data_IF_686976420488
#
_entry.id   IF_686976420488
#
_cell.length_a   1.000
_cell.length_b   1.000
_cell.length_c   1.000
_cell.angle_alpha   90.00
_cell.angle_beta   90.00
_cell.angle_gamma   90.00
#
_symmetry.space_group_name_H-M   'P 1'
#
loop_
_entity.id
_entity.type
_entity.pdbx_description
1 polymer ?
#
# COMPACT_ATOMS: atom_id res chain seq x y z
N UNK A 1 -6.90 -19.23 -7.27
CA UNK A 1 -6.37 -19.27 -8.58
C UNK A 1 -5.50 -18.38 -8.68
N UNK A 2 -5.59 -16.86 -8.52
CA UNK A 2 -4.89 -15.91 -8.70
C UNK A 2 -3.43 -16.24 -8.06
N UNK A 3 -3.43 -16.52 -6.13
CA UNK A 3 -1.92 -16.81 -5.76
C UNK A 3 -1.58 -17.92 -6.32
N UNK A 4 -1.95 -18.83 -7.12
CA UNK A 4 -1.32 -19.80 -7.97
C UNK A 4 -0.42 -19.28 -9.27
N UNK A 5 -1.26 -18.26 -10.23
CA UNK A 5 -0.63 -17.90 -10.84
C UNK A 5 0.72 -17.33 -10.92
N UNK A 6 0.96 -16.44 -9.81
CA UNK A 6 2.32 -15.73 -9.40
C UNK A 6 3.53 -16.52 -8.91
N UNK A 7 3.28 -18.06 -8.86
CA UNK A 7 4.37 -18.42 -8.22
C UNK A 7 4.82 -19.49 -9.03
N UNK A 8 5.69 -18.89 -9.22
CA UNK A 8 6.78 -19.17 -10.90
C UNK A 8 7.74 -19.77 -10.06
N UNK A 9 7.80 -20.07 -9.12
CA UNK A 9 8.51 -21.22 -8.32
C UNK A 9 7.69 -22.56 -8.15
N UNK A 10 7.75 -22.94 -9.58
CA UNK A 10 6.67 -24.49 -9.56
C UNK A 10 7.61 -25.20 -9.98
N UNK A 11 7.32 -26.94 -9.77
CA UNK A 11 8.06 -27.85 -10.27
C UNK A 11 8.10 -27.66 -12.05
N UNK A 12 9.19 -28.45 -12.73
CA UNK A 12 9.07 -28.24 -14.11
C UNK A 12 8.15 -29.53 -14.48
N UNK A 13 7.47 -30.02 -13.44
CA UNK A 13 6.68 -31.21 -13.73
C UNK A 13 5.98 -31.21 -12.57
N UNK A 14 4.45 -31.24 -12.28
CA UNK A 14 4.42 -31.27 -11.61
C UNK A 14 3.86 -33.12 -11.34
N UNK A 15 3.85 -34.09 -12.30
CA UNK A 15 4.40 -35.48 -11.81
C UNK A 15 5.71 -36.52 -12.61
N UNK A 16 5.93 -37.18 -12.73
CA UNK A 16 6.94 -37.98 -12.75
C UNK A 16 6.59 -38.47 -14.27
N UNK A 17 5.55 -38.93 -14.51
CA UNK A 17 5.27 -39.48 -16.44
C UNK A 17 4.86 -38.41 -17.05
N UNK A 18 5.30 -36.86 -16.75
CA UNK A 18 5.09 -35.94 -17.58
C UNK A 18 5.94 -35.23 -18.19
N UNK A 19 7.41 -35.96 -17.63
CA UNK A 19 8.92 -35.76 -17.97
C UNK A 19 9.66 -36.82 -18.76
N UNK A 20 10.18 -36.89 -19.58
CA UNK A 20 10.86 -38.04 -20.71
C UNK A 20 12.38 -37.70 -20.62
N UNK A 21 13.42 -38.30 -19.39
CA UNK A 21 14.79 -37.73 -19.75
C UNK A 21 15.61 -38.40 -20.52
N UNK A 22 16.42 -37.77 -21.67
CA UNK A 22 16.87 -38.40 -23.04
C UNK A 22 18.35 -38.79 -22.38
N UNK A 23 18.96 -39.81 -22.71
CA UNK A 23 20.44 -39.96 -22.76
C UNK A 23 20.87 -40.21 -21.18
N UNK A 24 20.04 -40.10 -20.34
CA UNK A 24 20.35 -40.49 -18.35
C UNK A 24 19.41 -41.19 -18.09
N UNK A 25 19.87 -42.74 -17.19
CA UNK A 25 18.23 -43.19 -16.76
C UNK A 25 18.54 -42.39 -15.06
N UNK A 26 19.46 -42.51 -14.55
CA UNK A 26 19.36 -41.93 -13.18
C UNK A 26 20.05 -40.83 -12.74
N UNK A 27 20.43 -39.52 -12.07
CA UNK A 27 20.76 -39.15 -11.44
C UNK A 27 21.31 -38.88 -10.12
N UNK A 28 22.26 -38.81 -9.28
CA UNK A 28 22.31 -39.24 -7.92
C UNK A 28 21.13 -40.58 -7.59
N UNK A 29 21.11 -41.04 -7.92
CA UNK A 29 19.89 -42.67 -7.61
C UNK A 29 18.27 -41.83 -7.95
N UNK A 30 18.13 -41.05 -8.03
CA UNK A 30 16.86 -40.43 -8.67
C UNK A 30 16.73 -41.09 -10.41
N UNK A 31 15.45 -41.70 -10.35
CA UNK A 31 15.00 -42.10 -11.64
C UNK A 31 14.65 -40.84 -12.56
N UNK A 32 15.00 -41.14 -13.69
CA UNK A 32 14.89 -39.38 -14.88
C UNK A 32 13.43 -39.32 -15.00
N UNK A 33 12.50 -39.79 -14.35
CA UNK A 33 11.03 -39.59 -14.46
C UNK A 33 11.01 -38.77 -13.08
N UNK A 34 11.37 -38.98 -11.68
CA UNK A 34 11.55 -38.14 -10.76
C UNK A 34 12.12 -37.03 -10.73
N UNK A 35 13.10 -36.99 -11.54
CA UNK A 35 13.79 -35.51 -11.47
C UNK A 35 12.79 -34.02 -12.20
N UNK A 36 11.82 -34.66 -12.90
CA UNK A 36 11.16 -33.45 -13.72
C UNK A 36 10.44 -32.63 -12.41
N UNK A 37 10.30 -33.61 -11.46
CA UNK A 37 9.34 -33.38 -10.42
C UNK A 37 9.83 -32.52 -9.38
N UNK A 38 11.27 -32.64 -9.04
CA UNK A 38 12.51 -31.77 -8.51
C UNK A 38 13.19 -30.65 -9.05
N UNK A 39 12.77 -30.48 -9.79
CA UNK A 39 13.75 -29.32 -11.04
C UNK A 39 12.74 -28.21 -10.99
N UNK A 40 13.43 -27.06 -10.59
CA UNK A 40 12.51 -26.09 -9.99
C UNK A 40 13.55 -24.65 -10.98
N UNK A 41 12.79 -23.59 -11.09
CA UNK A 41 13.56 -22.32 -11.38
C UNK A 41 14.49 -22.33 -10.26
N UNK A 42 15.61 -21.29 -11.10
CA UNK A 42 17.34 -20.82 -10.05
C UNK A 42 16.04 -19.48 -9.26
N UNK A 43 16.42 -19.57 -7.99
CA UNK A 43 15.78 -18.49 -7.47
C UNK A 43 16.86 -17.65 -7.18
N UNK A 44 16.80 -16.29 -7.19
CA UNK A 44 17.78 -15.10 -7.07
C UNK A 44 17.77 -14.98 -5.75
N UNK A 45 19.12 -14.73 -5.03
CA UNK A 45 19.75 -14.34 -3.84
C UNK A 45 19.21 -12.69 -3.54
N UNK A 46 18.12 -12.63 -2.53
CA UNK A 46 18.03 -11.30 -2.28
C UNK A 46 18.64 -11.47 -0.68
N UNK A 47 19.79 -10.26 -0.65
CA UNK A 47 20.63 -9.34 -0.04
C UNK A 47 19.72 -8.62 0.87
N UNK A 48 19.22 -8.89 2.21
CA UNK A 48 18.86 -8.04 3.04
C UNK A 48 19.63 -7.14 4.26
N UNK A 49 19.43 -5.85 4.46
CA UNK A 49 20.29 -5.34 5.63
C UNK A 49 19.81 -3.87 6.01
N UNK A 50 19.87 -3.67 7.41
CA UNK A 50 18.93 -2.55 8.15
C UNK A 50 17.52 -3.10 8.75
N UNK A 51 17.31 -4.31 8.28
CA UNK A 51 16.00 -5.42 8.42
C UNK A 51 16.24 -5.36 10.36
N UNK A 52 15.04 -5.58 10.67
CA UNK A 52 14.18 -5.64 12.04
C UNK A 52 14.52 -7.63 12.14
N UNK A 53 15.36 -8.19 12.81
CA UNK A 53 15.41 -9.70 12.86
C UNK A 53 13.87 -10.16 12.43
N UNK A 54 12.69 -10.45 13.18
CA UNK A 54 11.48 -10.65 12.76
C UNK A 54 10.43 -10.20 11.33
N UNK A 55 11.04 -9.11 11.30
CA UNK A 55 10.29 -8.60 9.86
C UNK A 55 11.35 -9.11 8.75
N UNK A 56 12.36 -9.28 9.02
CA UNK A 56 13.51 -9.68 7.65
C UNK A 56 12.63 -11.32 7.69
N UNK A 57 12.24 -12.29 8.48
CA UNK A 57 11.28 -13.70 8.29
C UNK A 57 10.35 -13.40 7.69
N UNK A 58 9.09 -12.17 8.57
CA UNK A 58 8.33 -12.10 7.29
C UNK A 58 8.47 -12.26 6.25
N UNK A 59 9.47 -11.08 6.48
CA UNK A 59 9.36 -10.43 4.60
C UNK A 59 10.27 -11.73 4.07
N UNK A 60 11.17 -12.36 4.40
CA UNK A 60 12.11 -13.44 3.76
C UNK A 60 10.82 -15.08 3.70
N UNK A 61 9.83 -14.79 4.20
CA UNK A 61 8.97 -16.04 4.27
C UNK A 61 8.11 -15.64 3.01
N UNK A 62 7.91 -14.25 3.12
CA UNK A 62 6.83 -13.70 1.55
C UNK A 62 7.49 -14.16 0.13
N UNK A 63 9.11 -13.34 0.88
CA UNK A 63 9.86 -13.78 -0.87
C UNK A 63 10.50 -14.78 -1.34
N UNK A 64 10.33 -15.47 -0.31
CA UNK A 64 10.72 -17.22 -0.77
C UNK A 64 9.54 -17.91 -1.09
N UNK A 65 8.53 -17.41 -1.10
CA UNK A 65 6.78 -17.52 -2.03
C UNK A 65 6.83 -17.16 -3.25
N UNK A 66 8.05 -15.96 -3.53
CA UNK A 66 7.94 -15.05 -4.65
C UNK A 66 8.92 -15.67 -5.22
N UNK A 67 9.41 -16.69 -4.81
CA UNK A 67 11.28 -17.46 -5.97
C UNK A 67 12.05 -16.57 -5.49
N UNK A 68 12.23 -15.92 -4.70
CA UNK A 68 13.51 -15.55 -4.07
C UNK A 68 14.29 -16.25 -3.14
N UNK A 69 15.10 -15.98 -2.60
CA UNK A 69 16.13 -16.94 -1.50
C UNK A 69 16.67 -15.56 -0.68
N UNK A 70 16.07 -15.30 0.51
CA UNK A 70 16.54 -14.44 1.19
C UNK A 70 17.75 -14.51 2.01
N UNK A 71 18.55 -13.93 2.43
CA UNK A 71 19.93 -13.94 3.42
C UNK A 71 20.05 -12.54 3.90
N UNK A 72 20.34 -12.80 4.99
CA UNK A 72 21.50 -11.99 5.97
C UNK A 72 22.17 -10.93 5.03
N UNK A 73 22.34 -9.62 4.88
CA UNK A 73 22.99 -8.76 4.06
C UNK A 73 24.41 -8.67 5.70
N UNK A 74 25.25 -8.67 5.36
CA UNK A 74 26.50 -7.82 6.27
C UNK A 74 26.05 -7.02 7.10
N UNK A 75 25.94 -7.13 8.58
CA UNK A 75 25.15 -6.36 9.83
C UNK A 75 26.00 -5.04 9.57
N UNK A 76 27.16 -4.69 8.85
CA UNK A 76 27.75 -3.87 8.11
C UNK A 76 28.09 -3.78 6.86
N UNK A 77 26.74 -3.40 6.26
CA UNK A 77 27.30 -2.90 4.89
C UNK A 77 28.32 -2.27 4.30
N UNK A 78 29.40 -1.98 3.28
CA UNK A 78 30.68 -1.31 3.24
C UNK A 78 29.50 -0.17 2.59
N UNK A 79 30.05 0.81 3.37
CA UNK A 79 29.63 2.25 2.59
C UNK A 79 30.31 2.13 1.67
N UNK A 80 29.61 3.22 0.33
CA UNK A 80 30.04 3.39 -1.49
C UNK A 80 31.30 3.71 -0.95
N UNK A 81 32.42 2.76 -1.25
CA UNK A 81 33.87 2.97 -1.29
C UNK A 81 34.23 2.06 -0.33
N UNK A 82 34.38 1.25 0.43
CA UNK A 82 34.92 0.63 1.32
C UNK A 82 35.94 -0.97 0.60
N UNK A 83 35.20 -0.85 -0.30
CA UNK A 83 35.81 -2.25 -1.42
C UNK A 83 35.84 -1.95 -2.67
N UNK A 84 36.20 -1.02 -3.23
CA UNK A 84 36.32 -0.42 -4.42
C UNK A 84 37.19 -1.40 -5.86
N UNK A 85 36.42 -1.71 -6.34
CA UNK A 85 37.28 -3.07 -7.36
C UNK A 85 36.76 -2.10 -8.91
N UNK A 86 38.20 -1.30 -8.91
CA UNK A 86 38.08 -0.21 -10.04
C UNK A 86 38.40 -0.62 -11.48
N UNK A 87 37.82 -1.95 -11.62
CA UNK A 87 38.49 -2.93 -12.82
C UNK A 87 37.38 -3.18 -13.23
N UNK A 88 37.04 -3.24 -14.98
CA UNK A 88 36.07 -2.67 -16.00
C UNK A 88 35.62 -4.44 -15.42
N UNK A 89 33.96 -4.07 -15.85
CA UNK A 89 32.92 -5.31 -15.44
C UNK A 89 33.45 -6.54 -16.42
N UNK A 90 33.31 -7.61 -15.99
CA UNK A 90 33.72 -8.84 -16.82
C UNK A 90 32.75 -9.98 -16.37
N UNK A 91 32.63 -11.09 -17.54
CA UNK A 91 31.99 -12.16 -17.50
C UNK A 91 32.52 -12.68 -15.52
N UNK A 92 31.38 -13.56 -15.64
CA UNK A 92 31.86 -14.04 -13.72
C UNK A 92 31.73 -12.94 -13.00
N UNK A 93 31.77 -11.95 -12.79
CA UNK A 93 31.87 -11.22 -12.02
C UNK A 93 30.30 -10.98 -11.04
N UNK A 94 30.48 -10.40 -9.74
CA UNK A 94 29.29 -10.34 -9.16
C UNK A 94 28.58 -9.25 -9.35
N UNK A 95 27.28 -9.05 -9.88
CA UNK A 95 26.13 -7.80 -10.05
C UNK A 95 25.29 -8.03 -9.41
N UNK A 96 24.41 -6.76 -8.96
CA UNK A 96 23.50 -6.64 -8.62
C UNK A 96 21.78 -5.83 -9.18
N UNK A 97 20.94 -6.51 -8.75
CA UNK A 97 19.77 -5.10 -8.86
C UNK A 97 19.83 -4.84 -7.20
N UNK A 98 19.25 -3.46 -7.56
CA UNK A 98 19.68 -3.15 -6.16
C UNK A 98 17.90 -2.44 -5.71
N UNK A 99 16.81 -2.77 -5.15
CA UNK A 99 15.73 -2.44 -4.79
C UNK A 99 14.97 -1.56 -4.23
N UNK A 100 15.90 -1.47 -2.97
CA UNK A 100 16.06 -0.26 -2.09
C UNK A 100 17.55 -0.25 -1.56
N UNK A 101 17.59 1.07 -1.26
CA UNK A 101 18.73 2.11 -0.56
C UNK A 101 18.57 2.97 0.38
N UNK A 102 19.72 3.04 0.93
CA UNK A 102 19.49 4.18 2.09
C UNK A 102 20.01 3.70 3.18
N UNK A 103 19.04 4.01 4.30
CA UNK A 103 18.90 3.46 5.76
C UNK A 103 18.83 2.24 5.65
N UNK A 104 18.38 1.59 4.50
CA UNK A 104 17.87 0.01 4.46
C UNK A 104 17.99 0.18 3.24
N UNK A 105 18.46 -1.89 3.27
CA UNK A 105 19.34 -1.88 1.39
C UNK A 105 18.75 -3.09 1.34
N UNK A 106 18.20 -3.53 0.29
CA UNK A 106 17.51 -4.62 -0.10
C UNK A 106 17.89 -4.81 -2.09
N UNK A 107 18.30 -5.92 -2.19
CA UNK A 107 18.69 -6.32 -3.84
C UNK A 107 18.84 -7.64 -3.90
N UNK A 108 18.82 -8.54 -5.57
CA UNK A 108 19.39 -9.03 -5.62
C UNK A 108 20.77 -9.34 -5.84
N UNK A 109 21.11 -10.63 -6.29
CA UNK A 109 22.46 -10.42 -6.45
C UNK A 109 22.72 -11.59 -7.25
N UNK A 110 23.57 -11.79 -7.97
CA UNK A 110 23.96 -12.94 -9.28
C UNK A 110 25.27 -12.72 -10.22
N UNK A 111 25.19 -13.13 -11.37
CA UNK A 111 26.73 -13.35 -12.01
C UNK A 111 26.49 -12.27 -13.09
N UNK A 112 27.23 -11.72 -13.88
CA UNK A 112 27.73 -11.33 -15.39
C UNK A 112 27.17 -12.46 -15.88
N UNK A 113 26.65 -12.74 -16.89
CA UNK A 113 26.99 -13.86 -17.97
C UNK A 113 27.67 -13.29 -18.91
N UNK A 114 27.79 -11.73 -19.63
CA UNK A 114 27.81 -11.47 -20.78
C UNK A 114 28.54 -10.31 -20.99
N UNK A 115 29.00 -9.21 -21.82
CA UNK A 115 29.44 -8.06 -21.96
C UNK A 115 29.78 -8.06 -23.55
N UNK A 116 28.80 -7.06 -23.66
CA UNK A 116 28.85 -6.70 -25.58
C UNK A 116 28.82 -5.30 -25.66
N UNK A 117 30.12 -4.49 -25.90
CA UNK A 117 30.93 -3.26 -25.59
C UNK A 117 29.81 -2.61 -24.42
N UNK A 118 28.78 -1.21 -24.25
CA UNK A 118 28.13 -1.67 -23.48
C UNK A 118 27.21 -2.27 -22.46
N UNK A 119 26.72 -3.12 -23.53
CA UNK A 119 25.16 -3.99 -23.03
C UNK A 119 25.79 -4.98 -21.90
N UNK A 120 25.70 -5.19 -20.88
CA UNK A 120 25.67 -6.57 -19.90
C UNK A 120 24.22 -7.48 -20.12
N UNK A 121 24.45 -8.79 -19.65
CA UNK A 121 23.85 -9.79 -19.83
C UNK A 121 23.99 -10.65 -18.71
N UNK A 122 23.32 -10.85 -17.71
CA UNK A 122 23.45 -11.15 -16.22
C UNK A 122 22.48 -12.05 -15.64
N UNK A 123 22.69 -13.15 -14.76
CA UNK A 123 21.68 -14.01 -13.74
C UNK A 123 22.07 -15.32 -14.87
N UNK A 124 21.43 -14.84 -16.39
CA UNK A 124 21.23 -16.80 -16.74
C UNK A 124 20.00 -17.60 -16.84
N UNK A 125 19.34 -16.17 -16.13
CA UNK A 125 17.62 -16.77 -15.39
C UNK A 125 16.97 -15.22 -15.56
N UNK A 126 15.43 -14.80 -15.12
CA UNK A 126 15.23 -14.18 -14.64
C UNK A 126 14.94 -13.76 -13.43
N UNK A 127 15.06 -12.22 -12.79
CA UNK A 127 14.91 -11.81 -11.68
C UNK A 127 13.20 -12.17 -11.52
N UNK A 128 12.66 -11.94 -12.07
CA UNK A 128 10.90 -11.95 -12.21
C UNK A 128 10.64 -12.45 -13.20
N UNK A 129 11.05 -11.94 -14.53
CA UNK A 129 10.33 -12.17 -15.64
C UNK A 129 9.49 -11.22 -15.81
N UNK A 130 9.50 -9.93 -15.57
CA UNK A 130 8.68 -8.56 -15.66
C UNK A 130 8.96 -7.76 -16.99
N UNK A 131 9.97 -8.40 -17.73
CA UNK A 131 9.74 -7.69 -19.38
C UNK A 131 10.78 -6.36 -19.44
N UNK A 132 9.94 -5.32 -19.83
CA UNK A 132 10.87 -4.02 -19.67
C UNK A 132 10.50 -3.67 -18.27
N UNK A 133 11.76 -2.80 -17.76
CA UNK A 133 12.15 -2.61 -16.53
C UNK A 133 13.15 -1.54 -16.44
N UNK A 134 13.09 -0.60 -15.57
CA UNK A 134 14.47 -0.26 -15.00
C UNK A 134 15.07 0.04 -13.82
N UNK A 135 15.63 -1.49 -13.82
CA UNK A 135 16.41 -1.47 -12.27
C UNK A 135 17.61 -1.14 -12.08
N UNK A 136 18.68 -0.58 -11.45
CA UNK A 136 19.03 0.29 -10.62
C UNK A 136 20.76 -1.32 -10.74
N UNK A 137 21.50 -1.29 -11.60
CA UNK A 137 22.62 -2.07 -11.87
C UNK A 137 23.88 -1.53 -11.11
N UNK A 138 24.26 -2.54 -10.09
CA UNK A 138 25.24 -2.34 -9.43
C UNK A 138 26.34 -3.50 -9.23
N UNK A 139 27.59 -3.33 -8.79
CA UNK A 139 28.41 -3.89 -8.28
C UNK A 139 27.99 -4.67 -7.24
N UNK A 140 28.41 -6.18 -7.17
CA UNK A 140 28.18 -6.96 -6.01
C UNK A 140 29.01 -7.30 -5.62
N UNK A 141 29.53 -7.13 -4.19
CA UNK A 141 30.82 -7.67 -3.22
C UNK A 141 30.32 -8.75 -2.81
N UNK A 142 30.91 -10.21 -2.66
CA UNK A 142 31.12 -11.27 -2.57
C UNK A 142 31.34 -11.15 -0.86
N UNK A 143 31.14 -10.96 0.21
CA UNK A 143 32.44 -11.65 1.56
C UNK A 143 32.59 -12.93 1.72
N UNK A 144 31.50 -13.71 1.46
CA UNK A 144 32.18 -15.13 1.41
C UNK A 144 30.90 -15.87 0.87
N UNK A 145 31.15 -17.68 0.92
CA UNK A 145 30.36 -18.43 0.33
C UNK A 145 29.96 -19.22 1.84
N UNK A 146 28.87 -19.02 1.65
CA UNK A 146 27.97 -20.11 3.03
C UNK A 146 27.45 -21.22 2.60
N UNK A 147 28.91 -22.34 2.93
CA UNK A 147 28.80 -23.74 1.92
C UNK A 147 27.10 -24.61 2.25
N UNK A 148 26.38 -24.82 1.81
CA UNK A 148 25.19 -25.81 2.44
C UNK A 148 25.00 -27.21 1.65
N UNK A 149 24.86 -27.97 1.73
CA UNK A 149 24.43 -29.31 1.15
C UNK A 149 22.70 -29.52 0.86
N UNK A 150 21.96 -28.60 1.14
CA UNK A 150 20.78 -28.12 1.12
C UNK A 150 20.62 -26.98 0.00
N UNK A 151 21.37 -26.05 0.25
CA UNK A 151 21.46 -24.47 -0.71
C UNK A 151 22.82 -23.84 -0.15
N UNK A 152 23.49 -23.54 -0.83
CA UNK A 152 25.00 -23.09 -1.03
C UNK A 152 24.61 -21.56 -1.15
N UNK A 153 25.19 -20.43 -0.35
CA UNK A 153 24.48 -19.23 -0.24
C UNK A 153 26.01 -18.36 -0.50
N UNK A 154 25.70 -17.05 -1.16
CA UNK A 154 27.40 -16.10 -1.14
C UNK A 154 26.22 -15.11 0.00
N UNK A 155 26.86 -14.89 1.18
CA UNK A 155 26.91 -13.71 1.54
C UNK A 155 27.75 -12.38 1.10
N UNK A 156 26.57 -11.37 0.60
CA UNK A 156 27.02 -10.35 -0.19
C UNK A 156 26.32 -9.17 0.05
N UNK A 157 26.68 -7.88 -1.02
CA UNK A 157 26.19 -6.78 -0.77
C UNK A 157 26.07 -6.01 -2.21
N UNK A 158 24.71 -5.34 -2.35
CA UNK A 158 24.92 -4.34 -3.60
C UNK A 158 25.74 -2.93 -3.16
N UNK A 159 26.91 -2.63 -3.75
CA UNK A 159 27.40 -1.66 -3.98
C UNK A 159 26.96 -0.54 -4.86
N UNK A 160 28.01 0.42 -5.62
CA UNK A 160 27.53 1.29 -6.78
C UNK A 160 26.65 0.94 -7.67
N UNK A 161 26.05 2.03 -8.09
CA UNK A 161 24.73 1.71 -9.53
C UNK A 161 26.13 1.94 -10.61
N UNK A 162 26.66 1.40 -11.36
CA UNK A 162 27.17 1.08 -12.64
C UNK A 162 26.28 1.45 -13.91
N UNK A 163 24.59 0.91 -14.30
CA UNK A 163 24.33 1.52 -14.89
C UNK A 163 22.53 0.68 -15.20
N UNK A 164 21.71 0.53 -15.63
CA UNK A 164 20.62 0.02 -15.74
C UNK A 164 19.93 -1.17 -16.54
N UNK A 165 19.34 -2.08 -15.69
CA UNK A 165 18.58 -3.41 -16.13
C UNK A 165 17.71 -2.52 -16.75
N UNK A 166 17.58 -2.94 -17.97
CA UNK A 166 16.17 -2.83 -19.28
C UNK A 166 15.49 -3.41 -19.43
N UNK A 167 15.64 -5.11 -18.91
CA UNK A 167 14.68 -6.26 -19.52
C UNK A 167 15.06 -7.44 -18.63
N UNK A 168 14.30 -7.60 -17.62
CA UNK A 168 13.80 -9.07 -17.48
C UNK A 168 13.27 -10.14 -17.79
N UNK A 169 14.21 -10.78 -18.49
CA UNK A 169 13.11 -11.95 -19.45
C UNK A 169 13.66 -13.14 -19.08
N UNK A 170 12.98 -14.15 -19.23
CA UNK A 170 12.89 -15.96 -19.32
C UNK A 170 14.73 -16.61 -18.93
N UNK A 171 15.34 -15.82 -19.86
CA UNK A 171 16.90 -16.59 -20.06
C UNK A 171 17.87 -15.64 -19.35
N UNK A 172 17.70 -14.20 -18.97
CA UNK A 172 18.40 -13.09 -18.75
C UNK A 172 17.52 -11.83 -17.89
N UNK A 173 18.45 -11.19 -17.28
CA UNK A 173 18.34 -9.73 -16.92
C UNK A 173 19.26 -8.93 -18.36
N UNK A 174 18.97 -8.16 -18.73
CA UNK A 174 19.84 -7.05 -19.83
C UNK A 174 19.87 -5.78 -19.61
N UNK A 175 20.54 -5.08 -19.91
CA UNK A 175 20.98 -3.33 -19.57
C UNK A 175 22.28 -3.02 -20.17
N UNK A 176 22.50 -1.67 -19.73
CA UNK A 176 23.58 -1.23 -19.89
C UNK A 176 24.32 -0.35 -19.19
N UNK A 177 25.46 -0.46 -19.46
CA UNK A 177 26.34 0.09 -18.25
C UNK A 177 26.21 1.90 -18.37
N UNK A 178 26.16 2.65 -17.66
CA UNK A 178 26.35 4.11 -17.28
C UNK A 178 25.58 4.62 -16.38
N UNK A 179 24.39 6.12 -16.57
CA UNK A 179 23.42 6.45 -15.99
C UNK A 179 22.59 4.74 -15.04
N UNK A 180 22.33 5.55 -13.76
CA UNK A 180 21.27 4.22 -13.28
C UNK A 180 20.30 4.63 -13.61
N UNK A 181 19.10 4.39 -13.10
CA UNK A 181 17.77 4.59 -13.30
C UNK A 181 16.92 5.49 -11.74
N UNK A 182 16.35 6.20 -12.21
CA UNK A 182 15.63 7.13 -10.82
C UNK A 182 15.10 6.05 -10.56
N UNK A 183 15.67 6.57 -8.91
CA UNK A 183 15.04 5.72 -7.81
C UNK A 183 14.07 7.33 -7.23
N UNK A 184 12.89 6.22 -6.65
CA UNK A 184 11.95 6.89 -5.69
C UNK A 184 12.34 7.39 -4.64
N UNK A 185 12.40 8.12 -4.52
CA UNK A 185 12.88 9.17 -2.66
C UNK A 185 11.62 8.92 -1.96
N UNK A 186 12.15 7.95 -0.41
CA UNK A 186 11.24 7.61 0.21
C UNK A 186 11.53 8.81 1.65
N UNK A 187 10.98 9.51 2.27
CA UNK A 187 11.41 9.90 3.41
C UNK A 187 10.48 9.72 4.53
N UNK A 188 11.17 9.33 5.64
CA UNK A 188 10.43 8.65 6.55
C UNK A 188 10.40 9.44 7.64
N UNK A 189 9.92 10.94 8.92
CA UNK A 189 10.04 11.24 10.33
C UNK A 189 9.22 10.45 11.13
N UNK A 190 10.18 10.05 11.96
CA UNK A 190 9.30 9.30 13.18
C UNK A 190 9.61 10.18 14.47
N UNK A 191 8.33 10.69 14.87
CA UNK A 191 8.29 11.50 15.94
C UNK A 191 7.05 10.80 17.32
N UNK A 192 8.51 10.40 18.07
CA UNK A 192 8.43 9.38 19.46
C UNK A 192 7.67 9.89 20.50
N UNK A 193 6.97 9.90 21.80
CA UNK A 193 6.52 10.45 22.99
C UNK A 193 7.89 10.47 23.82
N UNK A 194 8.72 9.10 23.67
CA UNK A 194 9.96 8.26 24.22
C UNK A 194 11.08 8.47 23.53
N UNK A 195 11.45 8.94 22.18
CA UNK A 195 13.16 8.83 21.90
C UNK A 195 12.82 10.27 20.86
N UNK A 196 13.76 10.82 20.76
CA UNK A 196 13.98 12.07 19.71
C UNK A 196 13.74 11.68 18.00
N UNK A 197 13.36 12.71 17.53
CA UNK A 197 12.91 12.61 16.29
C UNK A 197 14.21 11.82 15.19
N UNK A 198 13.35 11.11 14.47
CA UNK A 198 14.92 10.53 13.84
C UNK A 198 13.71 10.16 12.42
N UNK A 199 15.31 10.84 11.11
CA UNK A 199 14.16 10.81 10.12
C UNK A 199 15.15 9.40 9.23
N UNK A 200 14.54 9.06 8.33
CA UNK A 200 15.07 8.37 7.11
C UNK A 200 14.81 8.68 6.15
N UNK A 201 15.78 8.01 4.98
CA UNK A 201 16.07 8.20 3.42
C UNK A 201 16.09 6.97 3.11
N UNK A 202 15.23 6.58 2.46
CA UNK A 202 15.44 5.64 1.09
C UNK A 202 15.33 5.75 -0.23
N UNK A 203 16.01 5.05 -0.96
CA UNK A 203 15.58 5.15 -2.50
C UNK A 203 14.97 4.13 -2.69
N UNK A 204 13.69 4.15 -3.33
CA UNK A 204 12.88 2.52 -3.84
C UNK A 204 13.08 2.73 -5.14
N UNK A 205 13.28 1.69 -5.75
CA UNK A 205 13.10 1.04 -7.52
C UNK A 205 11.67 1.72 -7.95
N UNK A 206 11.75 2.53 -9.18
CA UNK A 206 10.48 3.00 -9.87
C UNK A 206 10.12 1.64 -10.78
N UNK A 207 9.24 1.11 -9.89
CA UNK A 207 9.06 -0.34 -10.48
C UNK A 207 7.06 -0.45 -10.13
N UNK A 208 6.46 -0.93 -10.84
CA UNK A 208 5.02 -1.08 -10.92
C UNK A 208 4.46 -1.81 -9.50
N UNK A 209 5.19 -3.04 -9.74
CA UNK A 209 5.34 -4.45 -8.60
C UNK A 209 6.27 -4.02 -7.48
N UNK A 210 7.10 -3.51 -7.64
CA UNK A 210 8.05 -3.30 -6.39
C UNK A 210 8.49 -2.35 -5.70
N UNK A 211 8.15 -0.66 -6.44
CA UNK A 211 7.96 0.29 -6.40
C UNK A 211 7.16 0.43 -4.65
N UNK A 212 5.88 -0.45 -4.90
CA UNK A 212 4.78 0.02 -3.91
C UNK A 212 5.24 -1.06 -2.48
N UNK A 213 5.98 -2.21 -3.15
CA UNK A 213 6.28 -3.43 -1.81
C UNK A 213 7.14 -3.08 -1.04
N UNK A 214 8.58 -2.44 -2.20
CA UNK A 214 9.37 -2.08 -1.33
C UNK A 214 8.98 -0.62 -0.33
N UNK A 215 7.89 0.41 -0.51
CA UNK A 215 7.97 1.61 0.50
C UNK A 215 7.25 0.79 1.59
N UNK A 216 6.32 -0.14 1.71
CA UNK A 216 5.98 -1.18 2.34
C UNK A 216 6.74 -1.47 3.42
N UNK A 217 7.42 -2.01 2.83
CA UNK A 217 8.60 -2.60 3.79
C UNK A 217 9.49 -2.24 4.30
N UNK A 218 10.04 -0.41 3.78
CA UNK A 218 10.69 -0.17 4.24
C UNK A 218 10.16 0.82 5.72
N UNK A 219 8.34 1.52 5.26
CA UNK A 219 7.48 1.82 6.24
C UNK A 219 7.57 0.97 7.67
N UNK A 220 7.37 -0.50 6.89
CA UNK A 220 6.85 -1.56 8.23
C UNK A 220 8.25 -1.88 9.11
N UNK A 221 9.32 -1.86 8.34
CA UNK A 221 10.81 -1.61 9.49
C UNK A 221 10.84 -0.74 10.28
N UNK A 222 11.04 0.74 9.38
CA UNK A 222 11.28 1.64 10.20
C UNK A 222 10.00 1.50 11.54
N UNK A 223 8.97 1.34 11.36
CA UNK A 223 8.10 1.70 12.31
C UNK A 223 8.24 0.42 13.30
N UNK A 224 8.24 -0.34 13.09
CA UNK A 224 9.19 -1.94 13.89
C UNK A 224 10.04 -1.83 14.68
N UNK A 225 11.36 -1.62 13.67
CA UNK A 225 12.80 -1.36 14.40
C UNK A 225 12.97 -0.20 15.96
N UNK A 226 11.94 0.88 15.62
CA UNK A 226 12.06 1.75 16.47
C UNK A 226 10.92 2.38 17.40
N UNK A 227 9.73 1.48 17.42
CA UNK A 227 8.62 1.99 18.33
C UNK A 227 8.40 0.69 18.78
N UNK A 228 7.59 0.06 19.16
CA UNK A 228 6.83 -0.85 20.07
C UNK A 228 6.23 -1.60 19.02
N UNK A 229 7.02 -2.89 18.91
CA UNK A 229 6.57 -3.96 18.36
C UNK A 229 5.80 -4.85 18.84
N UNK A 230 5.35 -5.11 20.00
CA UNK A 230 4.16 -5.84 20.42
C UNK A 230 3.45 -5.30 21.47
N UNK A 231 1.95 -5.47 21.92
CA UNK A 231 1.08 -4.92 21.98
C UNK A 231 0.72 -3.41 21.55
N UNK A 232 -0.51 -3.13 22.05
CA UNK A 232 -0.82 -2.03 20.98
C UNK A 232 -0.20 -0.85 21.17
N UNK A 233 -0.29 -0.15 20.01
CA UNK A 233 0.23 1.06 19.71
C UNK A 233 -0.42 2.01 19.29
N UNK A 234 -0.16 3.11 19.10
CA UNK A 234 -0.96 4.51 17.81
C UNK A 234 0.10 5.40 17.24
N UNK A 235 -0.21 5.04 15.85
CA UNK A 235 0.47 5.76 14.90
C UNK A 235 -0.35 6.86 13.68
N UNK A 236 -0.30 7.65 13.97
CA UNK A 236 -0.80 9.25 13.51
C UNK A 236 0.08 9.22 12.04
N UNK A 237 -0.53 9.71 10.91
CA UNK A 237 0.31 9.72 9.99
C UNK A 237 -0.12 11.16 9.27
N UNK A 238 0.87 11.72 8.51
CA UNK A 238 0.40 12.77 8.27
C UNK A 238 2.13 13.30 6.92
N UNK A 239 1.38 13.28 6.03
CA UNK A 239 2.33 13.30 4.43
C UNK A 239 1.81 14.02 3.16
N UNK A 240 2.34 13.41 2.24
CA UNK A 240 1.98 13.23 0.87
C UNK A 240 2.97 12.09 0.09
N UNK A 241 2.47 11.91 -0.97
CA UNK A 241 3.11 11.36 -2.31
C UNK A 241 2.99 12.31 -3.22
N UNK A 242 4.18 12.52 -4.10
CA UNK A 242 3.89 13.60 -5.07
C UNK A 242 4.00 13.13 -6.12
N UNK A 243 3.28 13.30 -7.60
CA UNK A 243 2.93 12.61 -8.59
C UNK A 243 3.28 13.76 -9.39
N UNK A 244 4.20 12.94 -10.62
CA UNK A 244 4.34 14.01 -11.91
C UNK A 244 3.32 14.51 -12.54
N UNK A 245 3.14 15.51 -12.64
CA UNK A 245 2.22 16.04 -13.47
C UNK A 245 0.44 16.07 -12.71
N UNK A 246 -0.02 15.85 -12.19
CA UNK A 246 -0.76 15.80 -10.85
C UNK A 246 -1.19 16.12 -9.50
N UNK A 247 -1.93 16.28 -9.26
CA UNK A 247 -2.35 16.93 -7.56
C UNK A 247 -1.60 15.84 -6.43
N UNK A 248 -0.69 15.78 -5.84
CA UNK A 248 -0.46 15.11 -4.29
C UNK A 248 -1.15 14.62 -3.69
N UNK A 249 -0.83 13.01 -3.43
CA UNK A 249 -2.07 12.24 -2.55
C UNK A 249 -1.40 12.55 -1.02
N UNK A 250 -2.54 12.91 -0.43
CA UNK A 250 -2.00 13.72 1.20
C UNK A 250 -2.90 12.59 1.64
N UNK A 251 -1.61 12.63 2.61
CA UNK A 251 -1.66 11.57 4.24
C UNK A 251 -2.21 12.44 5.56
N UNK A 252 -3.41 11.89 6.02
CA UNK A 252 -3.93 12.45 6.94
C UNK A 252 -4.48 11.45 8.01
N UNK A 253 -4.11 10.45 8.64
CA UNK A 253 -5.02 9.47 9.73
C UNK A 253 -4.41 8.79 10.22
N UNK A 254 -5.19 8.33 11.32
CA UNK A 254 -4.59 7.78 12.97
C UNK A 254 -5.09 5.88 12.49
N UNK A 255 -4.25 5.22 13.44
CA UNK A 255 -4.44 4.24 13.45
C UNK A 255 -3.76 3.58 14.95
N UNK A 256 -4.68 3.09 15.50
CA UNK A 256 -4.72 2.19 16.88
C UNK A 256 -4.94 0.89 16.94
N UNK A 257 -4.17 -0.06 17.88
CA UNK A 257 -4.63 -1.45 18.16
C UNK A 257 -3.23 -2.11 18.08
N UNK A 258 -3.22 -3.45 17.85
CA UNK A 258 -2.10 -4.40 18.02
C UNK A 258 -1.49 -4.38 16.33
N UNK A 259 -1.95 -3.82 15.58
CA UNK A 259 -1.72 -3.89 14.09
C UNK A 259 -1.76 -2.63 13.22
N UNK A 260 -1.33 -1.73 14.53
CA UNK A 260 -1.67 -0.09 13.90
C UNK A 260 -0.42 0.02 13.35
N UNK A 261 0.77 -0.06 12.99
CA UNK A 261 1.99 -0.17 12.24
C UNK A 261 2.07 -0.40 10.94
N UNK A 262 1.16 -1.74 10.81
CA UNK A 262 0.55 -2.90 9.28
C UNK A 262 -0.41 -1.61 9.04
N UNK A 263 -1.56 -1.22 9.73
CA UNK A 263 -2.29 -0.44 9.27
C UNK A 263 -1.91 0.94 8.29
N UNK A 264 -1.01 1.68 9.33
CA UNK A 264 -0.22 2.85 8.95
C UNK A 264 0.35 2.47 7.67
N UNK A 265 1.38 1.71 7.68
CA UNK A 265 2.14 1.47 6.32
C UNK A 265 1.36 1.08 4.94
N UNK A 266 -0.19 0.22 5.10
CA UNK A 266 -0.79 -0.42 3.94
C UNK A 266 -1.40 1.22 3.19
N UNK A 267 -1.83 2.19 4.73
CA UNK A 267 -2.47 3.45 4.07
C UNK A 267 -1.53 4.22 3.50
N UNK A 268 -0.53 4.50 3.50
CA UNK A 268 0.25 5.01 2.72
C UNK A 268 0.33 4.65 1.48
N UNK A 269 0.55 3.11 1.06
CA UNK A 269 1.01 2.21 0.21
C UNK A 269 0.06 1.76 -0.94
N UNK A 270 -1.38 1.61 -0.33
CA UNK A 270 -2.43 1.27 -0.80
C UNK A 270 -2.45 2.34 -1.94
N UNK A 271 -2.69 3.79 -1.73
CA UNK A 271 -2.91 4.24 -2.64
C UNK A 271 -2.24 4.68 -4.05
N UNK A 272 -0.50 4.45 -3.37
CA UNK A 272 0.38 4.30 -4.44
C UNK A 272 0.12 2.99 -5.46
N UNK A 273 0.07 1.72 -5.15
CA UNK A 273 -0.24 0.47 -5.95
C UNK A 273 -1.61 0.83 -6.49
N UNK A 274 -2.73 1.43 -5.80
CA UNK A 274 -3.92 1.50 -6.58
C UNK A 274 -3.33 3.07 -8.18
N UNK A 275 -2.64 3.70 -7.63
CA UNK A 275 -2.54 4.77 -9.41
C UNK A 275 -1.24 3.84 -9.90
N UNK A 276 -0.13 3.12 -9.63
CA UNK A 276 0.65 2.29 -10.32
C UNK A 276 0.10 1.59 -11.20
N UNK A 277 -1.23 0.87 -10.47
CA UNK A 277 -1.62 -0.52 -11.18
C UNK A 277 -2.70 0.32 -12.38
N UNK A 278 -3.16 1.12 -12.49
CA UNK A 278 -4.31 2.02 -13.56
C UNK A 278 -4.50 1.86 -15.07
N UNK A 279 -4.97 1.69 -15.37
CA UNK A 279 -5.24 1.58 -17.32
C UNK A 279 -5.03 3.03 -18.21
N UNK A 280 -5.28 3.84 -17.02
CA UNK A 280 -5.15 4.99 -17.89
C UNK A 280 -3.64 5.40 -18.72
N UNK A 281 -3.00 5.78 -17.56
CA UNK A 281 -1.99 6.58 -18.05
C UNK A 281 -0.37 5.92 -17.38
N UNK A 282 0.70 5.68 -17.41
CA UNK A 282 2.08 5.69 -16.58
C UNK A 282 2.17 6.68 -15.60
N UNK A 283 2.03 6.40 -14.28
CA UNK A 283 2.20 7.13 -13.35
C UNK A 283 3.69 7.17 -12.52
N UNK A 284 4.19 8.26 -12.66
CA UNK A 284 5.22 8.75 -12.31
C UNK A 284 5.57 9.17 -11.02
N UNK A 285 5.53 8.59 -9.96
CA UNK A 285 5.69 8.84 -8.63
C UNK A 285 7.27 9.75 -8.48
N UNK A 286 7.37 10.97 -7.99
CA UNK A 286 8.18 11.61 -7.57
C UNK A 286 8.94 11.20 -6.37
N UNK A 287 8.24 11.30 -5.31
CA UNK A 287 8.83 11.23 -3.75
C UNK A 287 7.53 10.93 -2.92
N UNK A 288 7.98 10.26 -1.67
CA UNK A 288 7.22 9.83 -0.60
C UNK A 288 7.58 10.58 0.50
N UNK A 289 6.78 11.02 1.28
CA UNK A 289 6.92 12.14 2.36
C UNK A 289 6.42 11.64 3.62
N UNK A 290 6.58 11.33 4.68
CA UNK A 290 5.81 10.85 5.20
C UNK A 290 6.47 11.14 7.04
N UNK A 291 5.65 11.61 7.85
CA UNK A 291 5.92 11.61 9.53
C UNK A 291 4.62 10.98 10.04
N UNK A 292 5.71 10.03 10.94
CA UNK A 292 4.40 8.84 11.86
C UNK A 292 4.88 9.42 13.22
N UNK A 293 3.70 10.22 14.38
CA UNK A 293 3.93 10.20 15.21
C UNK A 293 3.51 8.94 16.48
N UNK A 294 3.93 8.64 17.28
CA UNK A 294 4.00 7.15 17.75
C UNK A 294 3.47 7.47 19.59
N UNK A 295 2.50 6.82 20.06
CA UNK A 295 2.62 6.20 21.11
C UNK A 295 2.17 4.77 21.50
N UNK A 296 2.81 4.50 22.76
CA UNK A 296 2.33 2.77 23.52
C UNK A 296 0.97 3.06 23.94
N UNK A 297 0.49 3.79 23.50
CA UNK A 297 -1.03 3.98 24.33
C UNK A 297 -2.22 4.24 23.68
N UNK A 298 -2.94 2.73 23.10
CA UNK A 298 -4.18 2.99 22.66
C UNK A 298 -5.10 4.19 22.44
N UNK A 299 -5.14 4.92 21.30
CA UNK A 299 -5.80 6.33 20.97
C UNK A 299 -7.02 6.09 20.34
N UNK A 300 -8.18 4.82 21.03
CA UNK A 300 -9.13 4.66 20.80
C UNK A 300 -10.43 5.15 21.02
N UNK A 301 -11.73 5.57 20.53
CA UNK A 301 -12.70 5.85 20.98
C UNK A 301 -13.82 5.27 20.27
N UNK A 302 -14.82 4.76 21.24
CA UNK A 302 -16.22 4.18 21.28
C UNK A 302 -17.29 5.14 20.89
N UNK A 303 -18.26 5.10 20.08
CA UNK A 303 -19.17 5.99 19.83
C UNK A 303 -20.47 5.86 20.82
N UNK A 304 -20.76 6.03 22.08
CA UNK A 304 -21.54 5.35 23.11
C UNK A 304 -23.28 6.08 22.14
N UNK A 305 -23.28 7.56 22.15
CA UNK A 305 -24.56 8.17 22.48
C UNK A 305 -24.26 9.17 21.77
N UNK A 306 -25.38 9.61 21.44
CA UNK A 306 -25.82 11.06 20.44
C UNK A 306 -27.19 11.91 20.66
N UNK A 307 -26.85 13.26 21.01
CA UNK A 307 -28.23 13.91 21.16
C UNK A 307 -28.09 15.49 20.91
N UNK A 308 -29.29 16.00 20.25
CA UNK A 308 -29.41 17.38 19.88
C UNK A 308 -29.59 18.03 21.44
N UNK A 309 -28.61 19.60 21.58
CA UNK A 309 -29.38 20.21 22.57
C UNK A 309 -30.37 21.16 21.96
N UNK A 310 -31.23 20.74 21.40
CA UNK A 310 -32.77 20.98 21.05
C UNK A 310 -33.64 20.29 20.88
N UNK A 311 -34.71 20.32 21.31
CA UNK A 311 -35.56 19.21 20.91
C UNK A 311 -36.59 19.63 19.96
N UNK A 312 -36.61 20.99 19.34
CA UNK A 312 -36.83 20.78 18.18
C UNK A 312 -36.58 22.00 17.28
N UNK A 313 -35.68 21.08 16.39
CA UNK A 313 -34.57 21.70 15.45
C UNK A 313 -35.62 22.65 14.52
N UNK A 314 -34.78 23.74 13.51
CA UNK A 314 -35.28 24.78 12.79
C UNK A 314 -34.55 24.84 11.73
N UNK A 315 -35.07 25.05 10.50
CA UNK A 315 -34.50 25.10 9.49
C UNK A 315 -34.04 26.74 9.06
N UNK A 316 -32.83 26.29 9.08
CA UNK A 316 -31.87 27.59 9.33
C UNK A 316 -31.40 28.30 10.64
N UNK A 317 -31.46 27.04 11.37
CA UNK A 317 -30.42 27.48 12.87
C UNK A 317 -30.22 26.08 13.07
N UNK A 318 -28.50 27.13 13.61
CA UNK A 318 -27.63 25.92 14.17
C UNK A 318 -27.99 25.52 15.77
N UNK A 319 -27.88 24.10 15.58
CA UNK A 319 -28.19 23.60 16.71
C UNK A 319 -26.78 22.54 17.01
N UNK A 320 -26.63 22.70 18.63
CA UNK A 320 -25.76 21.70 19.26
C UNK A 320 -25.60 20.42 19.47
N UNK A 321 -25.02 19.65 18.30
CA UNK A 321 -25.02 17.92 18.59
C UNK A 321 -23.84 17.56 19.65
N UNK A 322 -24.69 17.26 20.33
CA UNK A 322 -23.75 16.21 21.49
C UNK A 322 -23.51 15.34 21.57
N UNK A 323 -22.55 14.87 21.22
CA UNK A 323 -21.91 13.43 20.58
C UNK A 323 -20.90 12.44 22.16
N UNK A 324 -21.16 11.58 22.73
CA UNK A 324 -20.38 10.88 23.79
C UNK A 324 -19.54 10.08 23.63
N UNK A 325 -18.60 9.86 23.30
CA UNK A 325 -17.53 8.74 23.43
C UNK A 325 -17.18 7.84 24.51
N UNK A 326 -16.62 7.33 24.75
CA UNK A 326 -15.71 6.54 25.85
C UNK A 326 -14.35 5.59 24.97
N UNK A 327 -13.27 6.22 25.84
CA UNK A 327 -12.03 5.78 25.21
C UNK A 327 -11.72 5.11 25.36
N UNK A 328 -10.47 4.31 24.93
CA UNK A 328 -9.80 2.60 25.48
C UNK A 328 -10.01 2.54 27.19
N UNK A 329 -9.68 3.38 27.65
CA UNK A 329 -9.47 3.31 29.69
C UNK A 329 -11.09 3.65 30.47
N UNK A 330 -12.13 3.84 29.21
CA UNK A 330 -13.36 3.83 29.90
C UNK A 330 -13.71 5.52 30.34
N UNK A 331 -12.97 6.48 30.10
CA UNK A 331 -13.07 7.81 30.32
C UNK A 331 -14.28 8.10 29.35
N UNK A 332 -15.32 8.81 29.58
CA UNK A 332 -16.43 9.54 29.07
C UNK A 332 -16.17 10.94 28.23
N UNK A 333 -15.98 11.15 26.87
CA UNK A 333 -16.18 12.35 26.68
C UNK A 333 -16.64 12.81 25.80
N UNK A 334 -17.24 14.01 26.17
CA UNK A 334 -18.42 14.92 25.32
C UNK A 334 -17.92 15.77 24.13
N UNK A 335 -18.15 15.72 23.16
CA UNK A 335 -17.91 16.73 22.06
C UNK A 335 -19.30 17.15 22.32
N UNK A 336 -19.29 18.61 21.36
CA UNK A 336 -20.03 19.41 20.97
C UNK A 336 -20.00 20.04 19.13
N UNK A 337 -20.91 19.70 18.86
CA UNK A 337 -20.85 20.35 16.96
C UNK A 337 -21.88 21.05 16.79
N UNK A 338 -21.60 22.26 16.41
CA UNK A 338 -22.85 22.95 16.16
C UNK A 338 -23.39 22.59 14.61
N UNK A 339 -24.39 21.92 14.73
CA UNK A 339 -25.01 21.71 13.14
C UNK A 339 -25.88 23.52 12.89
N UNK A 340 -25.36 23.43 11.49
CA UNK A 340 -26.20 24.57 10.44
C UNK A 340 -27.24 24.20 9.70
N UNK A 341 -28.81 23.84 10.34
CA UNK A 341 -29.65 22.94 9.83
C UNK A 341 -29.87 23.98 8.02
N UNK A 342 -29.72 23.48 7.15
CA UNK A 342 -30.45 24.08 5.74
C UNK A 342 -31.56 24.74 6.13
N UNK A 343 -31.95 25.93 5.55
CA UNK A 343 -33.23 26.81 5.61
C UNK A 343 -34.14 25.80 4.67
N UNK A 344 -33.98 24.90 3.92
CA UNK A 344 -34.46 24.51 2.89
C UNK A 344 -35.09 23.01 3.66
N UNK A 345 -34.25 22.89 4.74
CA UNK A 345 -34.73 21.43 5.30
C UNK A 345 -35.99 21.13 6.04
N UNK A 346 -37.18 20.29 5.93
CA UNK A 346 -37.97 20.55 7.09
C UNK A 346 -38.68 18.78 6.72
N UNK A 347 -39.21 18.39 7.61
CA UNK A 347 -40.37 17.18 7.63
C UNK A 347 -38.91 16.37 8.95
N UNK A 348 -39.28 14.99 8.96
CA UNK A 348 -38.67 14.07 8.95
C UNK A 348 -37.79 13.61 8.71
N UNK A 349 -36.10 13.96 9.57
CA UNK A 349 -34.44 13.74 8.73
C UNK A 349 -34.07 12.37 9.45
N UNK A 350 -33.11 11.95 9.05
CA UNK A 350 -32.22 10.93 9.92
C UNK A 350 -30.75 11.66 9.97
N UNK A 351 -30.48 11.92 11.48
CA UNK A 351 -29.05 12.23 11.52
C UNK A 351 -28.13 11.20 11.79
N UNK A 352 -26.91 10.83 10.91
CA UNK A 352 -26.19 9.67 10.73
C UNK A 352 -24.83 9.87 11.12
N UNK A 353 -24.84 9.88 12.45
CA UNK A 353 -23.29 9.77 13.01
C UNK A 353 -22.50 8.51 12.98
N UNK A 354 -21.27 8.75 11.95
CA UNK A 354 -20.54 7.25 11.90
C UNK A 354 -19.10 7.76 11.85
N UNK A 355 -18.08 6.50 12.33
CA UNK A 355 -17.03 6.39 11.72
C UNK A 355 -16.64 6.54 10.22
N UNK A 356 -15.67 6.66 9.76
CA UNK A 356 -14.97 6.99 8.34
C UNK A 356 -15.05 5.65 7.64
N UNK A 357 -14.89 4.17 8.15
CA UNK A 357 -14.90 3.03 7.87
C UNK A 357 -16.30 2.19 7.22
N UNK A 358 -17.17 2.34 8.61
CA UNK A 358 -18.84 1.94 8.33
C UNK A 358 -19.35 2.82 7.18
N UNK A 359 -19.02 3.98 7.53
CA UNK A 359 -19.57 4.93 6.06
C UNK A 359 -19.48 4.59 4.50
N UNK A 360 -18.08 4.36 4.76
CA UNK A 360 -17.18 4.21 3.45
C UNK A 360 -17.87 3.01 2.78
N UNK A 361 -17.98 1.80 3.52
CA UNK A 361 -18.44 1.02 3.02
C UNK A 361 -20.08 0.63 2.76
N UNK A 362 -21.15 2.00 3.22
CA UNK A 362 -22.30 2.50 2.83
C UNK A 362 -22.35 3.22 1.71
N UNK A 363 -21.45 4.07 1.31
CA UNK A 363 -21.18 5.00 0.68
C UNK A 363 -21.28 4.21 -0.92
N UNK A 364 -20.09 3.19 -0.89
CA UNK A 364 -19.69 2.51 -1.42
C UNK A 364 -20.71 0.94 -2.02
N UNK A 365 -21.81 0.94 -1.36
CA UNK A 365 -23.34 -0.04 -1.89
C UNK A 365 -24.29 0.67 -2.10
N UNK A 366 -24.22 2.27 -1.63
CA UNK A 366 -25.69 2.81 -1.47
C UNK A 366 -25.67 3.48 -2.83
N UNK A 367 -24.28 4.13 -3.40
CA UNK A 367 -23.55 4.94 -4.41
C UNK A 367 -23.04 3.72 -5.28
N UNK A 368 -23.42 3.74 -6.84
CA UNK A 368 -22.28 2.77 -7.35
C UNK A 368 -21.65 4.19 -8.05
N UNK A 369 -20.48 4.65 -7.15
CA UNK A 369 -20.09 5.72 -7.51
C UNK A 369 -19.35 5.87 -8.57
N UNK A 370 -19.02 6.98 -9.56
CA UNK A 370 -18.92 6.97 -10.75
C UNK A 370 -17.53 6.51 -10.63
N UNK A 371 -17.20 5.08 -11.48
CA UNK A 371 -15.80 4.85 -11.33
C UNK A 371 -14.66 5.83 -11.80
N UNK A 372 -13.53 6.07 -11.19
CA UNK A 372 -12.74 7.39 -11.68
C UNK A 372 -12.72 6.96 -13.37
N UNK A 373 -12.12 7.93 -13.87
CA UNK A 373 -11.53 7.72 -15.43
C UNK A 373 -10.65 8.11 -15.66
N UNK A 374 -9.76 8.92 -14.78
CA UNK A 374 -8.15 9.17 -15.48
C UNK A 374 -7.74 9.76 -13.57
N UNK A 375 -6.05 9.56 -13.54
CA UNK A 375 -5.31 9.91 -12.27
C UNK A 375 -6.42 10.96 -11.99
N UNK A 376 -6.41 12.07 -12.32
CA UNK A 376 -7.23 13.01 -11.64
C UNK A 376 -8.20 12.92 -10.75
N UNK A 377 -8.95 12.15 -10.87
CA UNK A 377 -10.22 11.77 -11.14
C UNK A 377 -9.88 10.73 -9.77
N UNK A 378 -8.77 9.65 -9.56
CA UNK A 378 -8.69 8.64 -9.07
C UNK A 378 -7.99 9.34 -7.54
N UNK A 379 -6.71 10.28 -7.84
CA UNK A 379 -6.17 11.00 -6.59
C UNK A 379 -7.34 11.93 -5.89
N UNK A 380 -8.43 12.66 -6.90
CA UNK A 380 -9.45 13.72 -6.01
C UNK A 380 -9.91 12.20 -5.39
N UNK A 381 -10.62 11.29 -5.69
CA UNK A 381 -11.46 10.19 -4.73
C UNK A 381 -10.52 9.58 -3.80
N UNK A 382 -9.66 9.19 -3.95
CA UNK A 382 -7.93 8.81 -2.62
C UNK A 382 -8.16 10.14 -1.48
N UNK A 383 -8.09 11.28 -2.23
CA UNK A 383 -7.63 12.45 -1.22
C UNK A 383 -8.97 12.79 -0.72
N UNK A 384 -10.62 11.99 -0.72
CA UNK A 384 -11.34 12.56 0.22
C UNK A 384 -11.87 11.04 0.80
N UNK A 385 -11.26 10.14 0.63
CA UNK A 385 -11.25 8.99 1.42
C UNK A 385 -11.62 9.08 3.26
N UNK A 386 -12.11 8.42 3.73
CA UNK A 386 -12.59 8.33 5.08
C UNK A 386 -11.77 8.20 5.63
N UNK A 387 -11.32 8.89 6.89
CA UNK A 387 -10.46 9.03 7.74
C UNK A 387 -10.87 8.03 9.39
N UNK A 388 -9.60 7.92 9.69
CA UNK A 388 -10.48 6.57 11.46
C UNK A 388 -10.41 8.26 12.38
N UNK A 389 -9.70 8.92 12.24
CA UNK A 389 -9.80 10.27 13.57
C UNK A 389 -10.67 11.17 13.14
N UNK A 390 -11.88 10.78 12.57
CA UNK A 390 -12.92 11.64 12.19
C UNK A 390 -14.23 10.60 12.23
N UNK A 391 -15.28 11.57 12.94
CA UNK A 391 -16.67 11.46 12.50
C UNK A 391 -17.40 12.38 11.50
N UNK A 392 -18.06 11.10 10.63
CA UNK A 392 -18.90 11.93 9.75
C UNK A 392 -20.38 12.26 10.22
N UNK A 393 -20.80 13.13 9.81
CA UNK A 393 -22.24 13.32 10.56
C UNK A 393 -22.85 13.86 8.96
N UNK A 394 -24.29 13.25 8.75
CA UNK A 394 -24.93 12.99 7.43
C UNK A 394 -26.19 13.73 7.73
N UNK A 395 -26.81 14.70 7.43
CA UNK A 395 -28.48 14.90 7.67
C UNK A 395 -28.90 14.22 6.47
N UNK A 396 -29.53 13.46 6.20
CA UNK A 396 -30.59 12.09 5.49
C UNK A 396 -32.21 12.61 5.44
N UNK A 397 -32.02 13.38 4.23
CA UNK A 397 -34.07 13.57 3.80
C UNK A 397 -34.06 12.33 3.46
N UNK A 398 -35.68 11.67 3.58
CA UNK A 398 -36.35 10.99 3.25
C UNK A 398 -37.18 11.10 1.79
N UNK A 399 -36.07 11.99 1.20
CA UNK A 399 -37.19 11.65 0.07
C UNK A 399 -36.20 11.30 -1.25
N UNK A 400 -36.99 10.46 -2.29
CA UNK A 400 -36.47 9.06 -2.93
C UNK A 400 -35.62 10.07 -3.98
N UNK A 401 -34.38 9.92 -4.14
CA UNK A 401 -33.73 10.54 -5.32
C UNK A 401 -32.70 9.44 -5.89
N UNK A 402 -32.30 9.69 -7.50
CA UNK A 402 -31.49 8.44 -7.73
C UNK A 402 -30.04 9.11 -7.97
N UNK A 403 -28.99 8.25 -8.31
CA UNK A 403 -27.75 8.07 -9.46
C UNK A 403 -28.30 7.70 -10.72
N UNK A 404 -27.63 9.14 -11.36
CA UNK A 404 -27.79 9.09 -13.22
C UNK A 404 -26.64 9.59 -13.58
N UNK A 405 -25.79 8.67 -14.19
CA UNK A 405 -24.76 8.46 -15.29
C UNK A 405 -23.64 9.12 -14.36
N UNK A 406 -23.68 8.96 -13.11
CA UNK A 406 -23.06 9.11 -11.79
C UNK A 406 -22.96 10.76 -10.95
N UNK A 407 -23.84 11.33 -11.22
CA UNK A 407 -24.47 11.97 -10.35
C UNK A 407 -25.83 12.05 -9.71
N UNK A 408 -25.47 12.40 -8.53
CA UNK A 408 -26.95 12.55 -7.23
C UNK A 408 -27.61 13.45 -7.27
N UNK A 409 -29.15 12.78 -7.93
CA UNK A 409 -30.32 13.30 -7.73
C UNK A 409 -30.76 13.33 -6.95
N UNK A 410 -31.27 14.74 -5.74
CA UNK A 410 -31.79 14.40 -4.81
C UNK A 410 -33.22 14.88 -4.94
N UNK A 411 -34.50 14.55 -4.34
CA UNK A 411 -35.99 14.95 -4.60
C UNK A 411 -36.61 14.79 -5.71
N UNK A 412 -36.68 13.32 -6.01
CA UNK A 412 -37.14 13.80 -7.55
C UNK A 412 -38.44 13.59 -7.11
N UNK A 413 -39.43 13.78 -8.09
CA UNK A 413 -41.07 13.71 -7.72
C UNK A 413 -41.30 11.83 -8.19
N UNK A 414 -42.03 11.55 -7.50
CA UNK A 414 -42.02 9.73 -8.22
C UNK A 414 -42.84 9.41 -9.99
N UNK A 415 -42.89 10.61 -10.18
CA UNK A 415 -43.21 10.27 -11.80
C UNK A 415 -42.29 10.65 -12.20
N UNK A 416 -40.56 11.49 -12.06
CA UNK A 416 -39.88 11.07 -12.37
C UNK A 416 -38.90 9.91 -12.74
N UNK A 417 -39.01 9.68 -10.89
CA UNK A 417 -38.39 8.22 -10.58
C UNK A 417 -39.14 7.36 -11.30
N UNK A 418 -40.57 7.11 -11.79
CA UNK A 418 -41.13 5.96 -12.76
C UNK A 418 -40.50 5.87 -13.96
N UNK A 419 -40.69 7.18 -14.70
CA UNK A 419 -39.72 7.18 -15.56
C UNK A 419 -38.19 6.79 -16.04
N UNK A 420 -37.37 7.29 -15.04
CA UNK A 420 -35.84 6.90 -15.03
C UNK A 420 -36.09 5.61 -14.72
N UNK A 421 -36.78 5.12 -13.46
CA UNK A 421 -36.86 2.98 -13.78
C UNK A 421 -37.32 2.49 -15.20
N UNK A 422 -38.49 3.37 -15.63
CA UNK A 422 -38.75 2.52 -16.60
C UNK A 422 -37.82 2.78 -18.16
N UNK A 423 -36.62 3.95 -18.02
CA UNK A 423 -35.87 3.48 -19.03
C UNK A 423 -34.46 2.94 -18.82
N UNK A 424 -35.09 1.72 -18.45
CA UNK A 424 -33.80 0.41 -18.16
C UNK A 424 -32.31 0.04 -19.36
N UNK A 425 -33.16 0.41 -20.55
CA UNK A 425 -32.03 -0.08 -21.47
C UNK A 425 -31.38 1.64 -21.94
N UNK A 426 -31.43 2.59 -21.04
CA UNK A 426 -29.93 3.54 -20.96
C UNK A 426 -29.26 2.83 -20.31
N UNK A 427 -28.68 2.57 -19.37
CA UNK A 427 -27.97 2.15 -18.31
C UNK A 427 -27.61 3.09 -17.38
N UNK A 428 -27.60 3.01 -15.96
CA UNK A 428 -27.07 3.16 -14.71
C UNK A 428 -28.05 4.39 -14.01
N UNK A 429 -29.10 3.77 -13.91
CA UNK A 429 -30.59 3.87 -12.41
C UNK A 429 -30.28 3.55 -11.48
N UNK A 430 -29.97 4.11 -10.13
CA UNK A 430 -30.25 3.16 -9.01
C UNK A 430 -30.98 4.32 -8.09
N UNK A 431 -32.09 3.94 -7.59
CA UNK A 431 -33.03 4.33 -6.51
C UNK A 431 -32.09 4.64 -5.36
N UNK A 432 -31.91 5.53 -4.71
CA UNK A 432 -31.71 6.51 -3.73
C UNK A 432 -32.95 6.61 -2.62
N UNK A 433 -32.70 5.59 -1.25
CA UNK A 433 -33.70 5.90 -0.30
C UNK A 433 -33.47 6.77 0.49
N UNK A 434 -32.29 7.50 0.44
CA UNK A 434 -32.15 8.72 0.87
C UNK A 434 -31.42 9.58 0.68
N UNK A 435 -31.35 10.96 0.74
CA UNK A 435 -30.60 12.02 -0.17
C UNK A 435 -30.11 12.75 1.42
N UNK A 436 -28.91 13.23 0.70
CA UNK A 436 -27.81 13.96 1.83
C UNK A 436 -28.40 14.95 1.50
N UNK A 437 -28.74 15.78 2.48
CA UNK A 437 -28.97 17.50 2.72
C UNK A 437 -28.07 17.86 3.43
N UNK A 438 -27.08 17.55 4.06
CA UNK A 438 -25.76 18.32 4.92
C UNK A 438 -25.06 17.70 5.35
N UNK A 439 -23.67 17.66 5.02
CA UNK A 439 -22.69 16.76 6.15
C UNK A 439 -21.74 17.35 6.82
N UNK A 440 -21.35 17.01 7.46
CA UNK A 440 -20.40 17.45 9.01
C UNK A 440 -19.27 16.91 9.02
N UNK A 441 -17.78 16.93 9.36
CA UNK A 441 -16.75 16.56 9.38
C UNK A 441 -16.73 16.97 11.18
N UNK A 442 -16.16 15.83 12.11
CA UNK A 442 -15.50 16.20 13.44
C UNK A 442 -14.30 15.46 13.27
N UNK A 443 -13.05 16.06 13.33
CA UNK A 443 -11.83 15.16 14.03
C UNK A 443 -11.95 15.31 15.41
N UNK A 444 -11.14 14.19 14.96
CA UNK A 444 -10.45 13.53 16.89
C UNK A 444 -9.16 13.42 16.70
N UNK A 445 -8.88 13.06 18.20
CA UNK A 445 -7.65 12.77 18.83
C UNK A 445 -7.23 11.20 18.68
N UNK A 446 -8.39 10.54 18.56
CA UNK A 446 -8.53 9.53 18.73
C UNK A 446 -9.07 8.65 17.43
N UNK A 447 -9.16 7.24 17.06
CA UNK A 447 -9.40 6.33 16.20
C UNK A 447 -11.04 5.95 16.77
N UNK A 448 -11.68 6.34 15.93
CA UNK A 448 -13.20 6.78 15.97
C UNK A 448 -13.64 5.24 15.60
N UNK A 449 -14.79 4.70 16.64
CA UNK A 449 -15.67 3.51 15.96
C UNK A 449 -16.75 3.73 16.59
N UNK A 450 -17.76 3.28 15.55
CA UNK A 450 -19.35 3.40 16.17
C UNK A 450 -20.06 4.17 14.66
N UNK A 451 -21.55 3.93 14.90
CA UNK A 451 -22.18 4.69 14.30
C UNK A 451 -23.76 4.65 15.02
N UNK A 452 -24.24 5.70 14.72
CA UNK A 452 -25.62 6.55 15.76
C UNK A 452 -26.35 6.96 14.51
N UNK A 453 -27.82 6.81 14.87
CA UNK A 453 -28.37 7.36 13.58
C UNK A 453 -29.84 7.69 14.83
N UNK A 454 -30.31 9.49 14.39
CA UNK A 454 -31.47 10.11 15.21
C UNK A 454 -32.34 10.16 14.27
N UNK A 455 -33.45 9.92 14.33
CA UNK A 455 -34.40 10.62 13.61
C UNK A 455 -35.02 12.16 14.73
N UNK A 456 -35.34 12.77 13.54
CA UNK A 456 -35.48 13.91 14.46
C UNK A 456 -36.38 15.16 13.34
N UNK A 457 -37.43 15.76 13.32
CA UNK A 457 -38.51 16.53 13.17
C UNK A 457 -38.19 18.09 12.90
N UNK A 458 -37.30 18.60 11.82
CA UNK A 458 -37.74 20.27 11.02
C UNK A 458 -38.45 20.92 10.99
N UNK A 459 -38.70 21.81 11.89
CA UNK A 459 -39.73 22.62 11.62
C UNK A 459 -39.52 23.49 10.51
N UNK A 460 -40.71 24.36 9.66
CA UNK A 460 -40.18 25.57 8.95
C UNK A 460 -39.80 26.48 9.70
N UNK A 461 -39.25 27.35 9.44
CA UNK A 461 -38.93 28.40 10.39
C UNK A 461 -40.40 29.66 9.81
#
# INVERSE_FOLDING_TARGET
AFRKALNWNRPFADRPDETHLAGVSAVAGLGGSQLGTLLRPIATPLVMSGFEPELADVFGSAFREQGFVPSGGGAAGFRTGEAPFEGPLKPGDAVGVMLVSGDLQLGGTGTVTHIDGDRVYAFGHPMYNLGPTEFPMTRAYVYTVLPSLFSSMKLSSTGEIIGTFLQDRATAIAGRLGPGPRMIPVTISLQSGRAPNQTFHFGVVNDQLFGPLMTYASILNTLGSYERQYGSATFGVRGSATVRNHDAIAFNNLFSGDQASMGAAAYVVAPITYLMGNDYEKVDLESVSVTFSSTEEPRTATLERVWLDDPRPRAGRTVPLKILFRTYRGEEVVRTLPLDIPANASGTLSLLVSDGARLGLTEQREARLPQPRSVDQMIKALNKARRNNTLYIKLLGSDAGAVVNGELLSSLPPSVLGVLEGDRNGGNFNPLHSATVAQWELPTEHAVAGSRTLTITVSPN
#
